data_IF_982485320290
#
_entry.id   IF_982485320290
#
_cell.length_a   1.000
_cell.length_b   1.000
_cell.length_c   1.000
_cell.angle_alpha   90.00
_cell.angle_beta   90.00
_cell.angle_gamma   90.00
#
_symmetry.space_group_name_H-M   'P 1'
#
loop_
_entity.id
_entity.type
_entity.pdbx_description
1 polymer ?
#
# COMPACT_ATOMS: atom_id res chain seq x y z
N UNK A 1 6.55 -14.35 10.29
CA UNK A 1 7.03 -12.83 9.90
C UNK A 1 6.53 -12.27 10.42
N UNK A 2 6.80 -10.97 11.46
CA UNK A 2 5.75 -10.02 12.14
C UNK A 2 6.56 -9.18 12.67
N UNK A 3 7.31 -9.47 14.01
CA UNK A 3 8.31 -8.40 14.82
C UNK A 3 9.09 -7.53 14.44
N UNK A 4 10.03 -8.45 13.57
CA UNK A 4 11.00 -7.19 13.27
C UNK A 4 11.02 -5.97 12.26
N UNK A 5 9.65 -5.98 11.75
CA UNK A 5 9.09 -4.91 10.51
C UNK A 5 8.73 -3.93 11.33
N UNK A 6 7.92 -3.76 12.27
CA UNK A 6 7.10 -2.44 12.92
C UNK A 6 8.16 -1.40 13.32
N UNK A 7 8.05 -0.42 12.72
CA UNK A 7 8.57 1.00 13.22
C UNK A 7 7.73 1.84 13.97
N UNK A 8 8.21 3.12 14.46
CA UNK A 8 7.78 4.02 15.05
C UNK A 8 6.53 4.54 14.59
N UNK A 9 5.20 4.45 15.17
CA UNK A 9 3.85 4.65 14.73
C UNK A 9 3.73 6.42 14.62
N UNK A 10 3.05 6.36 12.96
CA UNK A 10 2.78 8.09 12.84
C UNK A 10 1.32 8.62 12.98
N UNK A 11 0.52 9.06 13.63
CA UNK A 11 -0.35 9.51 13.77
C UNK A 11 -1.56 10.05 12.39
N UNK A 12 -2.07 9.54 11.87
CA UNK A 12 -3.16 8.98 13.40
C UNK A 12 -3.51 7.61 13.24
N UNK A 13 -2.03 6.93 12.60
CA UNK A 13 -1.93 5.06 13.39
C UNK A 13 -1.03 5.25 14.13
N UNK A 14 -1.75 3.80 14.83
CA UNK A 14 -0.92 3.35 15.69
C UNK A 14 0.12 2.45 15.55
N UNK A 15 0.24 1.94 14.44
CA UNK A 15 0.73 0.41 13.94
C UNK A 15 1.46 0.60 12.55
N UNK A 16 2.74 0.94 12.56
CA UNK A 16 3.42 1.21 11.37
C UNK A 16 4.76 0.18 11.32
N UNK A 17 4.44 -0.33 9.83
CA UNK A 17 5.61 -1.18 9.39
C UNK A 17 6.69 -0.37 8.33
N UNK A 18 8.14 -1.23 8.28
CA UNK A 18 8.73 -1.49 7.56
C UNK A 18 8.44 -1.79 5.90
N UNK A 19 7.90 -1.05 4.72
CA UNK A 19 7.67 -1.88 3.68
C UNK A 19 8.42 -2.55 3.15
N UNK A 20 9.97 -1.98 3.10
CA UNK A 20 11.35 -2.92 2.63
C UNK A 20 10.96 -4.02 3.12
N UNK A 21 10.32 -4.75 4.00
CA UNK A 21 10.70 -6.00 5.18
C UNK A 21 9.84 -6.51 4.98
N UNK A 22 8.21 -6.20 4.23
CA UNK A 22 6.93 -6.98 4.16
C UNK A 22 7.43 -7.54 2.48
N UNK A 23 6.33 -8.65 2.09
CA UNK A 23 6.85 -9.07 1.16
C UNK A 23 5.64 -8.62 0.10
N UNK A 24 5.89 -8.06 -1.29
CA UNK A 24 4.58 -7.32 -2.09
C UNK A 24 3.83 -9.02 -2.50
N UNK A 25 2.71 -8.87 -2.89
CA UNK A 25 1.85 -9.66 -3.31
C UNK A 25 0.46 -8.97 -4.28
N UNK A 26 0.03 -10.00 -4.98
CA UNK A 26 -0.84 -9.08 -5.73
C UNK A 26 -2.40 -8.55 -5.02
N UNK A 27 -2.30 -8.64 -3.65
CA UNK A 27 -3.12 -8.35 -2.81
C UNK A 27 -3.01 -7.79 -1.86
N UNK A 28 -2.00 -7.07 -1.76
CA UNK A 28 -0.68 -5.78 -1.06
C UNK A 28 -0.03 -6.58 -0.11
N UNK A 29 0.59 -5.92 0.73
CA UNK A 29 1.68 -6.41 1.51
C UNK A 29 1.39 -7.87 2.43
N UNK A 30 1.96 -8.86 2.35
CA UNK A 30 1.43 -10.01 3.23
C UNK A 30 2.17 -9.58 4.42
N UNK A 31 0.44 -9.63 5.11
CA UNK A 31 0.12 -9.29 6.43
C UNK A 31 -0.91 -10.12 6.86
N UNK A 32 -0.66 -10.49 8.23
CA UNK A 32 -2.33 -10.88 8.92
C UNK A 32 -3.34 -10.93 8.17
N UNK A 33 -3.93 -11.51 7.61
CA UNK A 33 -5.31 -11.19 7.21
C UNK A 33 -7.11 -11.40 8.36
N UNK A 34 -7.64 -10.36 8.10
CA UNK A 34 -8.14 -10.09 8.59
C UNK A 34 -9.75 -10.52 8.54
N UNK A 35 -10.06 -11.79 9.15
CA UNK A 35 -11.86 -12.04 8.87
C UNK A 35 -12.52 -11.73 9.76
N UNK A 36 -13.50 -11.22 8.75
CA UNK A 36 -14.85 -10.97 9.19
C UNK A 36 -16.08 -11.60 9.20
N UNK A 37 -16.69 -12.05 10.48
CA UNK A 37 -17.22 -13.40 10.19
C UNK A 37 -18.82 -12.41 10.65
N UNK A 38 -19.65 -13.18 9.19
CA UNK A 38 -21.17 -12.48 8.97
C UNK A 38 -21.99 -13.44 9.63
N UNK A 39 -23.17 -12.84 9.74
CA UNK A 39 -24.87 -13.68 9.57
C UNK A 39 -24.66 -14.82 8.48
N UNK A 40 -24.86 -15.96 8.98
CA UNK A 40 -25.36 -17.35 8.14
C UNK A 40 -23.94 -17.89 7.93
N UNK A 41 -22.77 -17.42 9.11
CA UNK A 41 -21.27 -18.27 8.88
C UNK A 41 -20.26 -18.12 7.34
N UNK A 42 -20.61 -16.98 7.20
CA UNK A 42 -19.87 -16.56 5.92
C UNK A 42 -18.18 -15.85 6.27
N UNK A 43 -17.75 -15.99 5.96
CA UNK A 43 -16.36 -15.15 6.23
C UNK A 43 -16.12 -14.25 5.08
N UNK A 44 -16.00 -13.32 5.36
CA UNK A 44 -15.18 -12.35 4.27
C UNK A 44 -14.41 -11.50 5.17
N UNK A 45 -12.90 -11.96 4.21
CA UNK A 45 -11.45 -11.79 4.45
C UNK A 45 -10.56 -10.49 3.92
N UNK A 46 -10.55 -9.17 4.68
CA UNK A 46 -9.73 -8.36 4.73
C UNK A 46 -8.12 -8.33 4.44
N UNK A 47 -7.38 -8.48 2.95
CA UNK A 47 -6.12 -8.57 2.62
C UNK A 47 -5.21 -7.49 3.19
N UNK A 48 -4.40 -7.62 2.86
CA UNK A 48 -3.15 -6.31 2.92
C UNK A 48 -3.56 -5.39 2.65
N UNK A 49 -3.96 -5.22 1.18
CA UNK A 49 -4.27 -4.17 0.16
C UNK A 49 -5.20 -3.36 0.73
N UNK A 50 -6.54 -4.06 1.25
CA UNK A 50 -7.33 -3.21 1.76
C UNK A 50 -7.45 -2.95 4.03
N UNK A 51 -6.33 -3.32 4.11
CA UNK A 51 -6.13 -3.68 6.03
C UNK A 51 -4.80 -2.36 5.57
N UNK A 52 -3.85 -1.88 5.35
CA UNK A 52 -2.82 -1.23 5.09
C UNK A 52 -2.71 -0.09 4.04
N UNK A 53 -2.40 1.33 5.39
CA UNK A 53 -2.21 2.55 4.45
C UNK A 53 -0.59 2.46 3.97
N UNK A 54 -0.31 2.12 2.40
CA UNK A 54 0.72 2.75 2.47
C UNK A 54 1.08 4.23 2.85
N UNK A 55 2.33 5.02 3.09
CA UNK A 55 2.36 5.86 3.67
C UNK A 55 3.97 6.56 2.02
N UNK A 56 4.95 5.90 2.26
CA UNK A 56 5.53 5.97 1.08
C UNK A 56 5.39 5.65 0.13
N UNK A 57 6.60 6.15 -1.17
CA UNK A 57 6.74 5.02 -2.14
C UNK A 57 5.13 5.07 -3.30
N UNK A 58 4.22 6.33 -3.51
CA UNK A 58 3.56 6.89 -4.30
C UNK A 58 4.17 7.58 -5.27
N UNK A 59 3.60 7.53 -6.34
CA UNK A 59 3.21 7.86 -7.54
C UNK A 59 2.00 9.09 -7.44
N UNK A 60 2.65 10.16 -7.08
CA UNK A 60 1.38 11.24 -7.62
C UNK A 60 1.30 12.18 -8.65
N UNK A 61 0.04 12.08 -9.44
CA UNK A 61 0.26 12.85 -10.52
C UNK A 61 -0.85 14.20 -10.46
N UNK A 62 -0.23 15.29 -10.42
CA UNK A 62 -0.88 16.44 -10.94
C UNK A 62 -0.93 16.46 -12.27
N UNK A 63 -2.05 17.08 -12.71
CA UNK A 63 -2.68 16.91 -14.57
C UNK A 63 -3.57 18.50 -14.16
N UNK A 64 -2.50 19.86 -14.37
CA UNK A 64 -3.05 21.22 -14.26
C UNK A 64 -3.88 20.99 -15.16
N UNK A 65 -4.36 20.44 -16.96
CA UNK A 65 -5.15 20.64 -18.04
C UNK A 65 -6.11 19.83 -17.35
N UNK A 66 -6.06 18.95 -17.08
CA UNK A 66 -7.17 18.00 -16.40
C UNK A 66 -7.64 18.77 -14.95
N UNK A 67 -7.44 18.99 -14.17
CA UNK A 67 -7.47 19.49 -12.94
C UNK A 67 -7.50 18.50 -12.08
N UNK A 68 -7.00 17.23 -12.59
CA UNK A 68 -7.17 15.99 -11.73
C UNK A 68 -5.42 15.52 -10.90
N UNK A 69 -5.86 15.18 -9.62
CA UNK A 69 -4.74 14.80 -8.65
C UNK A 69 -5.09 12.92 -8.62
N UNK A 70 -4.40 12.23 -8.97
CA UNK A 70 -4.53 11.18 -9.00
C UNK A 70 -3.10 10.10 -8.05
N UNK A 71 -3.55 9.15 -7.36
CA UNK A 71 -2.68 8.60 -7.03
C UNK A 71 -2.57 6.86 -7.07
N UNK A 72 -1.29 6.73 -7.70
CA UNK A 72 -1.12 5.02 -7.98
C UNK A 72 -1.71 4.06 -6.56
N UNK A 73 -2.55 2.98 -6.59
CA UNK A 73 -2.63 2.14 -5.80
C UNK A 73 -1.47 1.20 -5.91
N UNK A 74 -0.98 1.39 -4.91
CA UNK A 74 0.34 0.39 -5.09
C UNK A 74 1.36 -0.21 -5.24
N UNK A 75 2.66 0.78 -5.75
CA UNK A 75 3.58 0.61 -6.91
C UNK A 75 4.46 -0.50 -6.98
N UNK A 76 5.04 -1.15 -5.55
CA UNK A 76 5.33 -2.57 -5.57
C UNK A 76 5.07 -3.72 -6.03
N UNK A 77 3.71 -3.96 -5.94
CA UNK A 77 2.88 -5.09 -6.66
C UNK A 77 3.46 -5.48 -8.07
N UNK A 78 3.34 -4.27 -8.55
CA UNK A 78 4.05 -3.89 -10.62
C UNK A 78 5.14 -3.97 -10.55
N UNK A 79 5.95 -3.77 -9.67
CA UNK A 79 7.67 -3.52 -9.67
C UNK A 79 8.39 -2.72 -10.02
N UNK A 80 7.27 -1.42 -9.88
CA UNK A 80 7.90 -0.38 -9.80
C UNK A 80 8.05 0.41 -9.13
N UNK A 81 9.51 1.30 -8.94
CA UNK A 81 9.51 2.03 -7.40
C UNK A 81 9.97 3.43 -8.52
N UNK A 82 9.58 4.95 -6.77
CA UNK A 82 10.30 5.96 -7.43
C UNK A 82 11.58 6.02 -8.30
N UNK A 83 12.64 5.14 -8.22
CA UNK A 83 13.84 5.23 -8.70
C UNK A 83 13.91 5.12 -10.06
N UNK A 84 12.96 3.98 -10.52
CA UNK A 84 12.73 3.72 -11.54
C UNK A 84 11.68 4.08 -12.31
N UNK A 85 10.74 5.40 -12.55
CA UNK A 85 10.82 5.99 -13.35
C UNK A 85 11.15 7.31 -13.63
N UNK A 86 11.35 6.89 -15.44
CA UNK A 86 11.63 8.14 -16.24
C UNK A 86 11.18 9.49 -16.96
N UNK A 87 10.88 10.50 -16.03
CA UNK A 87 10.58 11.66 -15.99
C UNK A 87 11.08 12.33 -17.35
N UNK A 88 12.25 11.83 -18.12
CA UNK A 88 13.06 13.01 -18.78
C UNK A 88 12.01 12.90 -20.24
N UNK A 89 11.04 12.23 -20.40
CA UNK A 89 10.12 12.21 -21.62
C UNK A 89 9.07 13.62 -21.68
N UNK A 90 9.04 13.71 -19.92
CA UNK A 90 7.51 14.61 -19.84
C UNK A 90 7.94 16.35 -20.07
N UNK A 91 7.87 17.06 -21.39
CA UNK A 91 8.24 18.19 -21.57
C UNK A 91 6.86 18.34 -22.61
#
# INVERSE_FOLDING_TARGET
MGSSAKVAAVAPFELCYDSSKLSPTLSGYSVPQVDVMLEGGTNWTVVGGNSMAQMENKLVVLDNDKKTLSFTPYLPARGFSCSNFNFTGAG
#
